data_IF_085196035072
#
_entry.id   IF_085196035072
#
_cell.length_a   1.000
_cell.length_b   1.000
_cell.length_c   1.000
_cell.angle_alpha   90.00
_cell.angle_beta   90.00
_cell.angle_gamma   90.00
#
_symmetry.space_group_name_H-M   'P 1'
#
loop_
_entity.id
_entity.type
_entity.pdbx_description
1 polymer ?
#
# COMPACT_ATOMS: atom_id res chain seq x y z
N UNK A 1 -34.15 14.84 -2.03
CA UNK A 1 -32.49 14.08 -2.71
C UNK A 1 -32.62 13.48 -4.21
N UNK A 2 -31.75 13.87 -4.57
CA UNK A 2 -31.38 13.60 -6.19
C UNK A 2 -31.22 12.28 -6.60
N UNK A 3 -31.36 11.40 -7.30
CA UNK A 3 -30.63 9.84 -7.44
C UNK A 3 -29.58 10.15 -8.20
N UNK A 4 -28.61 9.60 -8.27
CA UNK A 4 -26.83 9.53 -8.58
C UNK A 4 -27.00 8.76 -10.19
N UNK A 5 -27.57 8.10 -10.37
CA UNK A 5 -28.10 7.64 -12.06
C UNK A 5 -28.74 8.18 -12.85
N UNK A 6 -30.40 8.58 -12.34
CA UNK A 6 -31.38 9.01 -13.09
C UNK A 6 -31.80 10.35 -12.94
N UNK A 7 -31.10 11.11 -12.08
CA UNK A 7 -31.46 12.61 -11.22
C UNK A 7 -32.86 12.97 -10.55
N UNK A 8 -33.80 11.88 -10.94
CA UNK A 8 -35.05 11.73 -10.22
C UNK A 8 -35.06 12.21 -8.44
N UNK A 9 -36.21 12.93 -8.61
CA UNK A 9 -36.08 13.06 -6.79
C UNK A 9 -36.90 11.74 -6.32
N UNK A 10 -36.05 11.51 -5.17
CA UNK A 10 -36.71 10.25 -4.05
C UNK A 10 -36.51 11.00 -2.63
N UNK A 11 -37.26 10.10 -1.99
CA UNK A 11 -37.78 10.60 -0.28
C UNK A 11 -36.76 10.01 0.66
N UNK A 12 -36.14 11.07 1.12
CA UNK A 12 -35.66 10.16 2.58
C UNK A 12 -35.82 8.96 3.03
N UNK A 13 -35.24 7.87 3.25
CA UNK A 13 -35.35 6.92 4.03
C UNK A 13 -35.67 5.70 2.56
N UNK A 14 -35.87 5.95 1.24
CA UNK A 14 -36.27 4.49 0.54
C UNK A 14 -34.97 3.97 -0.06
N UNK A 15 -35.18 2.93 -0.07
CA UNK A 15 -33.95 1.91 -0.49
C UNK A 15 -33.42 1.68 -1.81
N UNK A 16 -34.64 2.03 -2.57
CA UNK A 16 -34.18 2.04 -4.02
C UNK A 16 -34.83 3.25 -4.86
N UNK A 17 -34.63 3.64 -5.44
CA UNK A 17 -34.92 4.59 -6.26
C UNK A 17 -36.50 4.63 -7.18
N UNK A 18 -37.53 4.70 -6.86
CA UNK A 18 -38.49 4.68 -7.88
C UNK A 18 -38.62 4.94 -9.35
N UNK A 19 -37.85 5.45 -10.28
CA UNK A 19 -37.41 5.38 -11.35
C UNK A 19 -36.58 4.90 -12.29
N UNK A 20 -35.73 4.45 -11.61
CA UNK A 20 -34.55 3.91 -12.39
C UNK A 20 -34.16 2.49 -11.38
N UNK A 21 -34.76 1.95 -10.43
CA UNK A 21 -34.48 0.95 -9.67
C UNK A 21 -33.07 0.70 -8.99
N UNK A 22 -32.25 1.78 -9.10
CA UNK A 22 -31.14 2.10 -8.47
C UNK A 22 -31.26 1.91 -6.76
N UNK A 23 -30.14 1.32 -5.85
CA UNK A 23 -30.16 1.46 -4.71
C UNK A 23 -29.97 3.08 -4.24
N UNK A 24 -30.63 3.46 -3.47
CA UNK A 24 -30.61 5.18 -3.04
C UNK A 24 -30.30 4.97 -1.36
N UNK A 25 -30.19 3.50 -0.70
CA UNK A 25 -30.92 3.53 0.54
C UNK A 25 -29.41 3.08 1.14
N UNK A 26 -28.32 2.98 0.59
CA UNK A 26 -26.94 2.79 0.93
C UNK A 26 -26.47 4.44 1.00
N UNK A 27 -26.25 5.16 2.25
CA UNK A 27 -25.62 6.06 2.30
C UNK A 27 -24.61 5.18 2.51
N UNK A 28 -23.22 5.12 2.27
CA UNK A 28 -22.64 4.21 2.48
C UNK A 28 -21.96 4.46 3.62
N UNK A 29 -22.37 4.20 5.07
CA UNK A 29 -22.15 4.30 6.12
C UNK A 29 -21.05 3.84 6.92
N UNK A 30 -20.27 2.96 5.94
CA UNK A 30 -18.70 2.87 5.94
C UNK A 30 -18.26 4.46 5.37
N UNK A 31 -18.27 4.73 6.23
CA UNK A 31 -16.90 6.23 6.45
C UNK A 31 -15.71 6.02 5.62
N UNK A 32 -15.47 4.98 5.37
CA UNK A 32 -14.77 4.62 3.91
C UNK A 32 -14.60 6.12 2.83
N UNK A 33 -14.77 7.26 3.69
CA UNK A 33 -13.55 8.31 2.73
C UNK A 33 -13.12 7.58 1.71
N UNK A 34 -13.17 7.39 -0.13
CA UNK A 34 -12.44 7.03 -0.77
C UNK A 34 -11.12 8.11 -0.81
N UNK A 35 -10.30 7.33 -0.08
CA UNK A 35 -9.31 8.02 0.39
C UNK A 35 -8.44 8.68 -1.22
N UNK A 36 -8.05 9.76 -1.21
CA UNK A 36 -7.66 10.04 -2.26
C UNK A 36 -6.14 8.81 -2.20
N UNK A 37 -6.44 8.32 -4.01
CA UNK A 37 -4.97 7.77 -4.04
C UNK A 37 -3.58 8.68 -3.85
N UNK A 38 -2.62 7.24 -4.00
CA UNK A 38 -1.39 8.26 -2.65
C UNK A 38 -1.11 9.06 -4.23
N UNK A 39 0.09 10.12 -3.68
CA UNK A 39 0.58 11.34 -4.39
C UNK A 39 2.03 10.27 -4.55
N UNK A 40 2.11 9.09 -3.98
CA UNK A 40 3.75 8.44 -4.69
C UNK A 40 3.64 7.72 -5.77
N UNK A 41 4.24 7.86 -6.59
CA UNK A 41 4.73 7.39 -7.85
C UNK A 41 4.80 5.60 -7.56
N UNK A 42 4.04 4.79 -8.40
CA UNK A 42 3.99 3.45 -8.18
C UNK A 42 5.72 2.74 -8.97
N UNK A 43 6.05 3.48 -10.25
CA UNK A 43 7.35 3.20 -10.43
C UNK A 43 8.50 3.55 -9.89
N UNK A 44 8.64 4.74 -9.49
CA UNK A 44 9.74 5.15 -8.47
C UNK A 44 9.77 4.36 -7.10
N UNK A 45 8.43 3.52 -6.60
CA UNK A 45 8.59 2.62 -5.37
C UNK A 45 9.12 1.38 -5.64
N UNK A 46 8.71 0.39 -6.67
CA UNK A 46 9.52 -0.14 -7.67
C UNK A 46 10.80 -0.27 -8.19
N UNK A 47 11.21 0.48 -8.33
CA UNK A 47 12.87 1.10 -9.05
C UNK A 47 13.65 0.95 -8.13
N UNK A 48 12.83 1.82 -6.73
CA UNK A 48 13.34 1.88 -5.46
C UNK A 48 13.78 0.25 -4.67
N UNK A 49 12.85 -0.24 -4.78
CA UNK A 49 12.76 -1.45 -4.14
C UNK A 49 13.81 -2.47 -4.93
N UNK A 50 13.76 -2.26 -6.05
CA UNK A 50 14.82 -3.46 -6.88
C UNK A 50 16.29 -2.98 -6.70
N UNK A 51 16.46 -1.34 -6.77
CA UNK A 51 18.08 -1.03 -6.79
C UNK A 51 18.76 -0.91 -5.23
N UNK A 52 17.54 -0.61 -4.35
CA UNK A 52 18.23 -0.32 -3.27
C UNK A 52 17.09 -0.92 -1.93
N UNK A 53 16.11 -2.20 -2.55
CA UNK A 53 15.35 -2.75 -1.42
C UNK A 53 16.33 -3.22 -0.34
N UNK A 54 17.47 -3.52 0.15
CA UNK A 54 18.12 -4.11 1.69
C UNK A 54 18.37 -2.67 2.23
N UNK A 55 18.53 -1.52 1.33
CA UNK A 55 18.57 -0.30 2.55
C UNK A 55 17.42 0.38 3.08
N UNK A 56 15.90 -0.14 2.33
CA UNK A 56 14.32 0.19 3.47
C UNK A 56 14.14 1.21 2.12
N UNK A 57 14.72 2.13 1.34
CA UNK A 57 14.75 3.01 1.46
C UNK A 57 13.29 3.68 0.66
N UNK A 58 13.36 2.15 -0.02
CA UNK A 58 11.85 2.38 -0.79
C UNK A 58 10.52 2.84 0.36
N UNK A 59 10.68 1.98 1.44
CA UNK A 59 9.56 2.22 2.17
C UNK A 59 9.97 3.67 3.14
N UNK A 60 11.04 4.09 2.97
CA UNK A 60 11.04 5.88 3.32
C UNK A 60 10.18 6.70 2.36
N UNK A 61 10.35 6.29 0.94
CA UNK A 61 9.66 7.03 -0.10
C UNK A 61 8.16 7.06 -0.04
N UNK A 62 7.81 5.53 0.46
CA UNK A 62 6.12 5.86 0.80
C UNK A 62 6.02 6.12 1.98
N UNK A 63 6.59 6.68 2.64
CA UNK A 63 6.53 7.11 4.00
C UNK A 63 5.99 6.27 5.31
N UNK A 64 6.86 4.63 5.36
CA UNK A 64 6.48 4.16 5.87
C UNK A 64 7.93 3.87 6.85
N UNK A 65 8.17 4.61 7.64
CA UNK A 65 9.59 4.54 8.62
C UNK A 65 9.83 3.72 9.26
N UNK A 66 9.07 3.02 10.59
CA UNK A 66 9.13 1.90 10.28
C UNK A 66 9.46 0.45 10.03
N UNK A 67 9.01 0.80 8.72
CA UNK A 67 9.45 -0.17 8.10
C UNK A 67 10.79 -0.52 7.05
N UNK A 68 11.36 0.82 6.91
CA UNK A 68 12.23 1.11 6.36
C UNK A 68 13.10 1.15 7.48
N UNK A 69 13.06 1.39 8.86
CA UNK A 69 14.42 1.47 9.97
C UNK A 69 14.36 -0.03 10.00
N UNK A 70 13.02 -0.98 9.78
CA UNK A 70 13.49 -2.69 10.21
C UNK A 70 13.75 -2.86 9.04
N UNK A 71 14.29 -3.20 7.84
CA UNK A 71 15.15 -3.17 6.68
C UNK A 71 16.60 -3.06 6.98
N UNK A 72 16.64 -1.80 7.09
CA UNK A 72 18.13 -1.01 7.58
C UNK A 72 18.59 -1.92 8.78
N UNK A 73 17.80 -1.92 9.88
CA UNK A 73 18.11 -3.00 10.90
C UNK A 73 19.00 -4.21 10.66
N UNK A 74 18.19 -4.83 9.61
CA UNK A 74 18.53 -6.15 9.36
C UNK A 74 19.93 -5.85 8.62
N UNK A 75 19.94 -5.16 7.79
CA UNK A 75 20.85 -5.41 7.12
C UNK A 75 22.21 -4.95 8.20
N UNK A 76 22.47 -4.00 8.79
CA UNK A 76 23.62 -3.66 9.68
C UNK A 76 24.08 -4.86 10.69
N UNK A 77 22.62 -5.81 10.95
CA UNK A 77 22.95 -6.87 12.04
C UNK A 77 23.51 -7.87 11.25
N UNK A 78 23.15 -7.85 10.10
CA UNK A 78 23.89 -8.56 9.18
C UNK A 78 25.25 -8.93 8.30
N UNK A 79 25.56 -7.13 8.29
CA UNK A 79 27.20 -6.43 8.22
C UNK A 79 27.90 -6.80 9.58
N UNK A 80 27.13 -6.66 10.81
CA UNK A 80 28.26 -7.28 11.87
C UNK A 80 28.27 -8.62 12.15
N UNK A 81 27.18 -9.76 11.79
CA UNK A 81 27.22 -11.01 12.02
C UNK A 81 28.70 -11.28 11.07
N UNK A 82 28.96 -10.92 9.88
CA UNK A 82 29.75 -11.21 8.67
C UNK A 82 31.02 -10.88 9.34
N UNK A 83 31.04 -9.56 10.07
CA UNK A 83 32.19 -8.78 10.45
C UNK A 83 32.80 -9.83 11.56
N UNK A 84 32.03 -10.45 12.42
CA UNK A 84 32.61 -11.45 13.08
C UNK A 84 32.68 -12.93 12.80
N UNK A 85 32.80 -13.17 11.61
CA UNK A 85 33.05 -14.28 11.00
C UNK A 85 32.24 -15.45 10.99
N UNK A 86 30.98 -14.77 11.34
CA UNK A 86 29.43 -16.06 11.69
C UNK A 86 28.47 -15.47 10.91
N UNK A 87 28.78 -16.51 9.58
CA UNK A 87 28.55 -16.82 8.49
C UNK A 87 26.76 -17.31 7.85
N UNK A 88 26.45 -18.32 9.57
CA UNK A 88 24.90 -18.32 9.98
C UNK A 88 24.33 -17.28 9.63
N UNK A 89 23.78 -17.14 10.97
CA UNK A 89 23.58 -15.94 10.92
C UNK A 89 23.55 -14.61 10.14
N UNK A 90 24.46 -14.11 9.90
CA UNK A 90 24.39 -13.35 8.83
C UNK A 90 23.68 -13.17 7.56
N UNK A 91 23.82 -14.26 6.78
CA UNK A 91 22.23 -15.20 5.56
C UNK A 91 21.53 -15.24 6.30
N UNK A 92 21.04 -15.92 7.22
CA UNK A 92 19.71 -16.13 7.87
C UNK A 92 19.16 -14.17 7.87
N UNK A 93 19.54 -13.06 8.30
CA UNK A 93 19.23 -11.66 8.22
C UNK A 93 19.08 -11.11 6.74
N UNK A 94 20.07 -11.67 5.67
CA UNK A 94 19.77 -11.10 4.83
C UNK A 94 18.42 -12.13 3.94
N UNK A 95 18.44 -13.31 4.10
CA UNK A 95 17.22 -13.78 3.71
C UNK A 95 15.86 -13.52 4.19
N UNK A 96 15.88 -13.19 5.39
CA UNK A 96 14.71 -12.48 6.26
C UNK A 96 14.38 -10.99 5.37
N UNK A 97 15.41 -10.14 5.48
CA UNK A 97 15.68 -8.81 4.61
C UNK A 97 14.70 -9.20 2.94
N UNK A 98 15.58 -10.12 2.30
CA UNK A 98 15.20 -10.45 1.05
C UNK A 98 13.86 -10.81 1.18
N UNK A 99 13.13 -11.63 1.85
CA UNK A 99 11.55 -12.29 2.12
C UNK A 99 10.70 -11.17 2.33
N UNK A 100 11.57 -9.92 3.03
CA UNK A 100 10.43 -8.85 3.42
C UNK A 100 10.03 -7.32 2.21
N UNK A 101 11.44 -7.72 1.47
CA UNK A 101 11.11 -6.74 0.40
C UNK A 101 10.46 -8.10 -1.07
N UNK A 102 10.60 -8.63 -1.14
CA UNK A 102 9.84 -9.58 -1.49
C UNK A 102 8.28 -9.51 -1.73
N UNK A 103 7.73 -9.76 -0.23
CA UNK A 103 6.06 -8.95 0.06
C UNK A 103 6.02 -7.73 0.10
N UNK A 104 6.46 -7.22 0.12
CA UNK A 104 6.67 -5.78 -0.37
C UNK A 104 6.12 -5.34 -1.79
N UNK A 105 7.21 -5.86 -2.79
CA UNK A 105 6.97 -5.79 -4.11
C UNK A 105 5.68 -6.55 -4.53
N UNK A 106 5.39 -7.70 -3.96
CA UNK A 106 4.02 -8.57 -4.66
C UNK A 106 2.95 -7.75 -3.86
N UNK A 107 2.60 -7.21 -2.76
CA UNK A 107 1.61 -6.23 -2.49
C UNK A 107 1.29 -4.94 -3.14
N UNK A 108 3.12 -4.72 -3.59
CA UNK A 108 2.77 -3.34 -5.05
C UNK A 108 1.81 -3.62 -6.23
N UNK A 109 2.24 -5.31 -6.40
CA UNK A 109 2.15 -5.61 -7.91
C UNK A 109 1.11 -6.13 -7.96
N UNK A 110 0.13 -6.49 -6.80
CA UNK A 110 -1.27 -6.52 -6.90
C UNK A 110 -2.35 -5.00 -6.31
N UNK A 111 -1.53 -4.25 -6.48
CA UNK A 111 -2.46 -2.79 -5.96
C UNK A 111 -2.42 -2.54 -4.70
N UNK A 112 -2.62 -3.30 -3.88
CA UNK A 112 -3.13 -3.38 -2.15
C UNK A 112 -1.99 -2.81 -1.45
N UNK A 113 -0.74 -2.15 -2.16
CA UNK A 113 0.13 -1.31 -0.75
C UNK A 113 -0.44 -0.26 -0.62
N UNK A 114 -0.30 0.38 0.78
CA UNK A 114 -0.90 1.97 1.09
C UNK A 114 0.16 2.54 1.52
N UNK A 115 0.32 3.25 1.26
CA UNK A 115 1.15 4.28 1.49
C UNK A 115 1.61 4.73 3.12
N UNK A 116 2.54 5.39 3.76
CA UNK A 116 2.05 5.83 5.50
C UNK A 116 1.00 6.46 5.42
N UNK A 117 0.30 7.08 5.04
CA UNK A 117 -1.32 7.98 4.80
C UNK A 117 -2.44 6.81 5.08
N UNK A 118 -2.17 5.27 4.89
CA UNK A 118 -3.16 5.06 3.93
C UNK A 118 -3.67 4.92 3.12
N UNK A 119 -3.29 5.42 1.95
CA UNK A 119 -3.66 6.10 0.78
C UNK A 119 -3.15 4.51 -0.16
N UNK A 120 -3.86 3.79 -1.30
CA UNK A 120 -3.25 3.15 -2.35
C UNK A 120 -2.46 3.78 -2.97
N UNK A 121 -1.45 3.09 -3.14
CA UNK A 121 -0.40 3.66 -4.60
C UNK A 121 -0.85 2.84 -5.88
N UNK A 122 -1.52 3.65 -6.77
CA UNK A 122 -1.95 3.34 -7.79
C UNK A 122 -1.26 2.80 -9.08
N UNK A 123 -1.11 1.79 -9.86
CA UNK A 123 -0.83 0.50 -10.73
C UNK A 123 -0.87 2.21 -11.99
N UNK A 124 0.31 2.51 -13.05
CA UNK A 124 -0.16 3.37 -14.06
C UNK A 124 -1.19 2.15 -14.64
N UNK A 125 -2.09 3.00 -15.41
CA UNK A 125 -3.05 2.08 -16.19
C UNK A 125 -4.84 1.59 -15.67
N UNK A 126 -4.44 1.37 -14.39
CA UNK A 126 -5.49 1.41 -13.71
C UNK A 126 -6.51 2.34 -13.02
N UNK A 127 -7.75 2.56 -14.00
CA UNK A 127 -8.78 2.90 -14.14
C UNK A 127 -9.87 2.41 -13.34
#
# INVERSE_FOLDING_TARGET
MNCSVCQAPYTSGTKYCGSCGNDVGKKDTSGIEAKEPSKKSYVTAVCLAGILGTLGIHHFYVGRWLHGLFDLSLLITAIIFFSLSLWVPAILFLLADLIHITYFVYKLIIGEYRDGSGRLVKIPGSY
#
